data_IF_250357626986
#
_entry.id   IF_250357626986
#
_cell.length_a   1.000
_cell.length_b   1.000
_cell.length_c   1.000
_cell.angle_alpha   90.00
_cell.angle_beta   90.00
_cell.angle_gamma   90.00
#
_symmetry.space_group_name_H-M   'P 1'
#
loop_
_entity.id
_entity.type
_entity.pdbx_description
1 polymer ?
#
# COMPACT_ATOMS: atom_id res chain seq x y z
N UNK A 1 -11.30 -25.07 7.17
CA UNK A 1 -10.62 -24.17 7.84
C UNK A 1 -11.11 -23.99 9.46
N UNK A 2 -10.58 -24.49 10.23
CA UNK A 2 -10.85 -24.42 11.55
C UNK A 2 -10.75 -23.33 12.58
N UNK A 3 -11.37 -23.16 13.36
CA UNK A 3 -11.15 -21.97 14.05
C UNK A 3 -9.92 -21.11 14.53
N UNK A 4 -9.04 -22.31 15.48
CA UNK A 4 -7.35 -22.57 15.21
C UNK A 4 -6.63 -21.83 13.81
N UNK A 5 -7.19 -22.83 12.77
CA UNK A 5 -6.29 -22.43 11.71
C UNK A 5 -6.33 -21.33 11.05
N UNK A 6 -7.86 -21.16 10.80
CA UNK A 6 -8.24 -19.49 10.42
C UNK A 6 -7.60 -18.48 11.42
N UNK A 7 -7.13 -18.48 12.77
CA UNK A 7 -6.69 -17.56 13.83
C UNK A 7 -5.52 -17.93 13.61
N UNK A 8 -4.67 -18.57 13.28
CA UNK A 8 -3.19 -18.44 13.09
C UNK A 8 -3.07 -17.98 11.87
N UNK A 9 -4.15 -18.02 11.01
CA UNK A 9 -3.27 -17.53 9.57
C UNK A 9 -3.42 -16.20 9.41
N UNK A 10 -4.54 -15.39 10.26
CA UNK A 10 -4.68 -14.14 10.63
C UNK A 10 -3.37 -13.68 11.02
N UNK A 11 -2.82 -14.42 12.55
CA UNK A 11 -1.81 -13.72 13.16
C UNK A 11 -0.41 -14.09 12.43
N UNK A 12 -0.10 -14.85 11.62
CA UNK A 12 0.75 -15.15 10.85
C UNK A 12 0.61 -13.51 9.94
N UNK A 13 -0.49 -13.21 9.42
CA UNK A 13 -0.30 -12.00 8.49
C UNK A 13 -0.32 -10.72 9.40
N UNK A 14 -0.93 -10.75 10.39
CA UNK A 14 -0.39 -9.29 11.13
C UNK A 14 1.13 -9.34 11.26
N UNK A 15 1.64 -10.15 11.51
CA UNK A 15 3.34 -10.37 11.78
C UNK A 15 4.01 -9.99 11.15
N UNK A 16 3.65 -10.63 9.66
CA UNK A 16 4.32 -9.59 8.06
C UNK A 16 4.18 -8.42 7.91
N UNK A 17 3.16 -7.31 8.05
CA UNK A 17 3.03 -6.42 8.58
C UNK A 17 4.30 -5.45 8.99
N UNK A 18 4.92 -5.73 10.25
CA UNK A 18 5.48 -5.38 11.14
C UNK A 18 6.96 -5.31 10.25
N UNK A 19 7.61 -6.06 9.41
CA UNK A 19 8.53 -6.46 8.60
C UNK A 19 8.73 -5.75 7.49
N UNK A 20 7.82 -4.88 6.92
CA UNK A 20 7.86 -4.39 5.59
C UNK A 20 8.58 -3.02 5.92
N UNK A 21 8.72 -2.04 7.04
CA UNK A 21 9.89 -0.99 6.89
C UNK A 21 8.87 0.56 6.06
N UNK A 22 9.49 0.78 5.27
CA UNK A 22 8.94 2.11 4.64
C UNK A 22 7.53 1.58 3.83
N UNK A 23 6.61 2.46 3.90
CA UNK A 23 5.11 2.81 2.96
C UNK A 23 4.72 3.61 2.49
N UNK A 24 4.63 3.83 1.47
CA UNK A 24 4.17 5.14 0.79
C UNK A 24 2.76 4.59 -0.14
N UNK A 25 1.78 5.45 -0.12
CA UNK A 25 0.59 5.94 -0.99
C UNK A 25 1.01 6.42 -1.85
N UNK A 26 0.42 6.19 -3.44
CA UNK A 26 0.65 7.05 -4.10
C UNK A 26 0.81 6.43 -5.50
N UNK A 27 1.26 7.73 -6.31
CA UNK A 27 1.68 7.10 -7.76
C UNK A 27 2.92 7.85 -7.87
N UNK A 28 4.24 6.98 -8.85
CA UNK A 28 5.06 7.61 -8.80
C UNK A 28 5.25 8.05 -10.64
N UNK A 29 5.48 9.55 -10.70
CA UNK A 29 5.37 9.89 -12.03
C UNK A 29 6.72 10.61 -12.38
N UNK A 30 7.42 10.10 -13.40
CA UNK A 30 8.38 10.76 -14.28
C UNK A 30 7.91 12.12 -15.35
N UNK A 31 8.37 13.30 -15.07
CA UNK A 31 8.33 14.34 -15.72
C UNK A 31 9.22 14.92 -15.98
N UNK A 32 9.33 15.63 -17.45
CA UNK A 32 10.64 16.49 -18.05
C UNK A 32 10.27 17.62 -17.47
N UNK A 33 10.86 18.64 -16.89
CA UNK A 33 11.07 19.97 -16.81
C UNK A 33 11.71 20.76 -17.38
N UNK A 34 11.56 21.97 -17.96
CA UNK A 34 12.85 22.79 -18.60
C UNK A 34 12.50 23.86 -18.37
N UNK A 35 14.15 24.35 -18.39
CA UNK A 35 14.85 25.40 -17.33
C UNK A 35 14.93 26.21 -18.23
N UNK A 36 14.53 28.02 -17.98
CA UNK A 36 14.72 29.33 -18.44
C UNK A 36 15.30 29.44 -19.58
N UNK A 37 17.15 29.10 -18.40
CA UNK A 37 18.39 29.24 -18.52
C UNK A 37 19.46 28.67 -17.88
N UNK A 38 20.49 28.56 -18.24
CA UNK A 38 21.93 28.15 -17.62
C UNK A 38 21.64 26.51 -17.74
N UNK A 39 20.86 25.80 -18.47
CA UNK A 39 20.83 24.56 -18.53
C UNK A 39 21.00 23.88 -20.08
N UNK A 40 22.29 23.13 -20.58
CA UNK A 40 22.63 23.09 -21.17
C UNK A 40 21.79 22.30 -22.21
N UNK A 41 20.75 21.25 -21.62
CA UNK A 41 20.09 20.06 -21.95
C UNK A 41 18.34 21.11 -22.27
N UNK A 42 18.50 21.82 -21.51
CA UNK A 42 17.44 22.41 -21.77
C UNK A 42 17.40 24.01 -23.52
N UNK A 43 18.34 24.28 -23.49
CA UNK A 43 18.98 24.52 -24.56
C UNK A 43 18.85 23.76 -25.92
N UNK A 44 19.51 22.49 -25.55
CA UNK A 44 19.13 21.49 -26.86
C UNK A 44 17.91 20.72 -26.83
N UNK A 45 16.62 21.42 -25.66
CA UNK A 45 15.30 20.89 -26.23
C UNK A 45 15.25 19.66 -25.34
N UNK A 46 15.92 19.13 -24.59
CA UNK A 46 15.83 17.54 -23.90
C UNK A 46 15.03 18.20 -22.78
N UNK A 47 15.40 18.93 -21.79
CA UNK A 47 14.99 19.00 -20.31
C UNK A 47 15.35 18.52 -19.33
N UNK A 48 15.10 18.45 -18.74
CA UNK A 48 15.25 17.45 -17.14
C UNK A 48 14.64 16.40 -16.57
N UNK A 49 14.53 15.04 -16.34
CA UNK A 49 13.86 13.88 -15.76
C UNK A 49 13.38 14.61 -14.55
N UNK A 50 12.14 14.59 -13.95
CA UNK A 50 11.61 15.15 -13.04
C UNK A 50 10.62 14.00 -12.44
N UNK A 51 11.52 13.59 -11.42
CA UNK A 51 10.60 12.24 -10.74
C UNK A 51 9.56 12.91 -9.26
N UNK A 52 8.25 12.55 -9.64
CA UNK A 52 7.47 13.06 -8.25
C UNK A 52 6.41 12.16 -8.00
N UNK A 53 6.16 11.62 -6.64
CA UNK A 53 5.15 11.18 -5.73
C UNK A 53 4.09 11.84 -5.55
N UNK A 54 3.21 11.42 -6.58
CA UNK A 54 1.74 11.99 -5.99
C UNK A 54 0.38 11.43 -5.33
N UNK A 55 -0.17 11.90 -4.59
CA UNK A 55 -0.30 11.20 -3.52
C UNK A 55 -2.10 11.97 -3.71
N UNK A 56 -2.95 11.65 -3.82
CA UNK A 56 -4.58 11.71 -3.56
C UNK A 56 -5.22 11.46 -2.02
N UNK A 57 -6.23 12.93 -2.12
CA UNK A 57 -6.72 13.19 -0.80
C UNK A 57 -8.28 13.24 -1.26
N UNK A 58 -8.89 12.68 0.02
CA UNK A 58 -10.56 13.02 -0.20
C UNK A 58 -10.46 14.60 -0.44
N UNK A 59 -11.53 14.70 -1.82
CA UNK A 59 -12.14 15.86 -1.62
C UNK A 59 -11.48 16.42 -3.18
N UNK A 60 -10.27 15.49 -4.12
CA UNK A 60 -10.04 15.83 -4.91
C UNK A 60 -9.05 16.28 -4.57
N UNK A 61 -8.00 16.72 -3.69
CA UNK A 61 -7.18 17.08 -3.08
C UNK A 61 -5.69 16.53 -3.73
N UNK A 62 -4.37 17.24 -4.02
CA UNK A 62 -3.44 15.99 -4.20
C UNK A 62 -2.37 16.79 -3.90
N UNK A 63 -1.09 15.90 -3.07
CA UNK A 63 0.08 16.54 -2.34
C UNK A 63 1.31 15.69 -3.57
N UNK A 64 2.26 16.96 -4.47
CA UNK A 64 3.18 16.43 -4.99
C UNK A 64 4.86 16.54 -4.32
N UNK A 65 5.32 15.65 -4.75
CA UNK A 65 6.57 15.62 -3.51
C UNK A 65 7.49 15.54 -4.98
N UNK A 66 8.50 15.93 -4.96
CA UNK A 66 9.51 16.30 -5.81
C UNK A 66 10.69 15.76 -5.43
N UNK A 67 11.58 14.57 -5.92
CA UNK A 67 11.92 13.29 -5.57
C UNK A 67 13.28 13.88 -6.21
N UNK A 68 14.58 13.49 -5.38
CA UNK A 68 15.58 13.06 -6.32
C UNK A 68 16.05 11.71 -6.86
N UNK A 69 17.00 11.76 -7.99
CA UNK A 69 16.94 10.21 -8.83
C UNK A 69 17.39 9.37 -7.60
N UNK A 70 18.05 9.79 -6.87
CA UNK A 70 18.48 8.45 -5.90
C UNK A 70 17.42 8.11 -4.70
N UNK A 71 16.35 8.69 -4.68
CA UNK A 71 15.12 8.12 -3.94
C UNK A 71 14.49 7.44 -4.72
N UNK A 72 14.13 7.44 -5.52
CA UNK A 72 13.49 6.01 -6.54
C UNK A 72 13.10 4.75 -6.44
N UNK A 73 14.62 4.36 -6.30
CA UNK A 73 14.20 2.88 -5.64
C UNK A 73 13.51 2.89 -4.46
N UNK A 74 14.39 3.34 -3.76
CA UNK A 74 13.41 3.50 -2.40
C UNK A 74 11.90 3.85 -2.20
N UNK A 75 11.69 4.60 -3.04
CA UNK A 75 9.78 5.22 -3.18
C UNK A 75 9.24 4.00 -3.91
N UNK A 76 9.70 3.20 -4.79
CA UNK A 76 9.32 2.00 -5.49
C UNK A 76 8.75 1.25 -4.57
N UNK A 77 9.64 0.70 -4.10
CA UNK A 77 9.77 -0.61 -2.68
C UNK A 77 8.48 -0.03 -2.05
N UNK A 78 8.58 1.06 -1.24
CA UNK A 78 7.94 1.98 -0.22
C UNK A 78 6.33 1.39 -1.03
N UNK A 79 6.16 2.06 -2.50
CA UNK A 79 4.83 1.76 -2.65
C UNK A 79 4.61 0.46 -2.57
N UNK A 80 5.07 -0.69 -3.33
CA UNK A 80 5.28 -2.39 -3.56
C UNK A 80 4.89 -2.76 -2.13
N UNK A 81 5.57 -2.66 -0.90
CA UNK A 81 5.35 -2.35 0.77
C UNK A 81 3.49 -1.95 0.80
N UNK A 82 3.08 -0.29 0.40
CA UNK A 82 1.81 -0.41 0.27
C UNK A 82 0.98 -1.21 -0.08
N UNK A 83 0.76 -1.51 -1.83
CA UNK A 83 -0.05 -2.48 -2.14
C UNK A 83 0.06 -3.85 -1.25
N UNK A 84 0.98 -4.45 -0.59
CA UNK A 84 1.03 -5.75 0.01
C UNK A 84 0.21 -5.70 1.48
N UNK A 85 0.49 -4.35 1.85
CA UNK A 85 -0.79 -4.33 3.19
C UNK A 85 -1.77 -4.25 2.39
N UNK A 86 -1.99 -3.74 1.83
CA UNK A 86 -3.93 -3.58 1.40
C UNK A 86 -3.96 -5.18 0.99
N UNK A 87 -3.35 -5.56 0.17
CA UNK A 87 -3.77 -7.29 -0.05
C UNK A 87 -3.68 -8.30 1.52
N UNK A 88 -2.78 -7.88 1.70
CA UNK A 88 -2.77 -8.47 3.25
C UNK A 88 -3.57 -8.20 4.73
N UNK A 89 -4.43 -6.79 4.80
CA UNK A 89 -5.59 -6.13 5.18
C UNK A 89 -6.79 -6.95 4.70
N UNK A 90 -7.04 -7.04 3.04
CA UNK A 90 -8.08 -7.91 2.65
C UNK A 90 -8.33 -9.33 3.43
N UNK A 91 -6.94 -9.69 3.49
CA UNK A 91 -6.62 -11.02 3.47
C UNK A 91 -7.12 -11.29 5.07
N UNK A 92 -6.62 -10.68 5.89
CA UNK A 92 -6.97 -10.31 7.36
C UNK A 92 -8.86 -10.36 7.40
N UNK A 93 -8.91 -9.14 6.89
CA UNK A 93 -10.63 -9.32 6.78
C UNK A 93 -11.58 -9.94 6.27
N UNK A 94 -10.96 -11.05 5.48
CA UNK A 94 -11.59 -12.07 5.65
C UNK A 94 -11.43 -13.28 5.94
N UNK A 95 -10.52 -13.20 6.81
CA UNK A 95 -10.45 -14.67 7.73
C UNK A 95 -10.89 -14.31 9.27
N UNK A 96 -11.03 -13.11 9.27
CA UNK A 96 -11.87 -12.41 10.60
C UNK A 96 -13.38 -12.98 10.11
N UNK A 97 -13.87 -12.23 9.02
CA UNK A 97 -15.47 -12.98 8.65
C UNK A 97 -15.56 -14.31 8.93
N UNK A 98 -14.63 -15.19 8.38
CA UNK A 98 -14.65 -16.38 8.34
C UNK A 98 -14.66 -16.99 10.12
N UNK A 99 -14.20 -16.36 10.60
CA UNK A 99 -14.28 -16.23 12.30
C UNK A 99 -15.15 -16.22 13.22
N UNK A 100 -16.06 -14.67 12.80
CA UNK A 100 -17.80 -14.47 12.94
C UNK A 100 -18.44 -15.95 12.56
N UNK A 101 -18.81 -15.80 11.21
CA UNK A 101 -19.47 -16.94 10.97
C UNK A 101 -19.83 -18.29 11.64
N UNK A 102 -18.30 -18.60 12.21
CA UNK A 102 -17.59 -19.65 12.98
C UNK A 102 -18.63 -19.51 14.79
N UNK A 103 -18.54 -18.67 14.95
CA UNK A 103 -18.67 -18.26 16.13
C UNK A 103 -20.12 -17.96 16.03
N UNK A 104 -20.94 -17.81 15.08
CA UNK A 104 -22.37 -17.42 14.59
C UNK A 104 -22.90 -18.65 15.04
N UNK A 105 -22.20 -19.75 14.16
CA UNK A 105 -22.33 -21.15 13.89
C UNK A 105 -22.75 -21.65 15.12
N UNK A 106 -21.24 -21.86 16.10
CA UNK A 106 -21.30 -22.21 17.35
C UNK A 106 -22.62 -21.95 18.55
N UNK A 107 -23.06 -20.86 18.20
CA UNK A 107 -23.92 -20.38 18.90
C UNK A 107 -25.37 -21.05 18.53
N UNK A 108 -25.26 -20.52 17.26
CA UNK A 108 -26.80 -21.33 17.05
C UNK A 108 -26.73 -23.25 17.05
N UNK A 109 -25.59 -23.72 17.39
CA UNK A 109 -25.54 -24.78 17.39
C UNK A 109 -26.01 -24.72 19.28
N UNK A 110 -25.19 -24.82 20.19
CA UNK A 110 -25.36 -24.35 21.37
C UNK A 110 -27.06 -23.83 21.81
N UNK A 111 -27.81 -23.73 21.27
CA UNK A 111 -29.14 -22.87 21.34
C UNK A 111 -30.05 -23.86 20.77
N UNK A 112 -29.29 -24.97 19.78
CA UNK A 112 -30.37 -25.76 19.26
C UNK A 112 -30.42 -27.16 19.75
N UNK A 113 -29.18 -27.03 20.44
CA UNK A 113 -28.28 -28.76 21.40
C UNK A 113 -29.27 -28.64 22.65
N UNK A 114 -30.14 -27.38 23.04
CA UNK A 114 -31.08 -27.12 24.26
C UNK A 114 -32.07 -27.93 24.22
#
# INVERSE_FOLDING_TARGET
MTRKQAAASRDKLLAQLSDLGDVLRGSLLERTTHHSSGCPKCARGEGHPLWVLNVGYPGGKTRQLSLRPDQVPQVRRALDHYRHVKETLEAISELNQQLLRMDREDSKTKVSGQ
#
